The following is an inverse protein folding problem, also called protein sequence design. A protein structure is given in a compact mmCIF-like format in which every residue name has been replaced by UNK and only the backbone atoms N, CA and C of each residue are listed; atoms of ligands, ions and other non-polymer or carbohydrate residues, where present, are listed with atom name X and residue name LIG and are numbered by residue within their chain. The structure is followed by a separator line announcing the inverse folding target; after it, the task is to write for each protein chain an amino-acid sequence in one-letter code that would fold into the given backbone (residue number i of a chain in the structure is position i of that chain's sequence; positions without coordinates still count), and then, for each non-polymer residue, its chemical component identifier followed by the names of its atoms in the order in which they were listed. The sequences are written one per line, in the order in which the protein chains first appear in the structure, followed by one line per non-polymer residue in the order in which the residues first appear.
data_IF_395137743210
#
_entry.id   IF_395137743210
#
_cell.length_a   1.000
_cell.length_b   1.000
_cell.length_c   1.000
_cell.angle_alpha   90.00
_cell.angle_beta   90.00
_cell.angle_gamma   90.00
#
_symmetry.space_group_name_H-M   'P 1'
#
loop_
_entity.id
_entity.type
_entity.pdbx_description
1 polymer ?
#
# COMPACT_ATOMS: atom_id res chain seq x y z
N UNK A 1 34.87 -36.92 -21.89
CA UNK A 1 34.18 -35.25 -21.18
C UNK A 1 33.15 -34.78 -22.35
N UNK A 2 31.47 -34.71 -22.15
CA UNK A 2 30.72 -33.85 -23.41
C UNK A 2 30.82 -32.26 -22.98
N UNK A 3 30.79 -31.40 -23.64
CA UNK A 3 30.74 -30.44 -23.10
C UNK A 3 29.28 -30.07 -22.65
N UNK A 4 29.37 -28.98 -21.63
CA UNK A 4 28.08 -28.22 -20.67
C UNK A 4 28.21 -26.96 -21.58
N UNK A 5 27.08 -26.88 -22.29
CA UNK A 5 26.15 -25.92 -22.75
C UNK A 5 25.25 -25.42 -22.22
N UNK A 6 25.28 -24.31 -21.81
CA UNK A 6 24.41 -23.51 -20.56
C UNK A 6 23.86 -22.17 -22.00
N UNK A 7 22.46 -22.11 -22.33
CA UNK A 7 21.69 -21.64 -23.05
C UNK A 7 20.65 -19.98 -21.87
N UNK A 8 20.86 -19.09 -22.28
CA UNK A 8 20.41 -17.77 -21.50
C UNK A 8 19.49 -17.23 -22.07
N UNK A 9 18.93 -17.44 -23.02
CA UNK A 9 17.97 -17.13 -23.55
C UNK A 9 16.74 -18.15 -25.08
N UNK A 10 16.08 -17.67 -24.92
CA UNK A 10 15.27 -18.95 -26.57
C UNK A 10 15.85 -18.50 -27.33
N UNK A 11 16.18 -17.36 -27.71
CA UNK A 11 17.39 -17.25 -28.89
C UNK A 11 17.95 -17.86 -29.41
N UNK A 12 18.92 -18.36 -28.29
CA UNK A 12 20.67 -18.84 -28.58
C UNK A 12 19.63 -20.43 -28.81
N UNK A 13 18.39 -20.89 -28.76
CA UNK A 13 17.99 -22.40 -29.12
C UNK A 13 18.44 -22.57 -30.49
N UNK A 14 17.81 -21.47 -31.03
CA UNK A 14 17.78 -21.81 -32.50
C UNK A 14 19.15 -21.85 -32.96
N UNK A 15 20.27 -21.74 -32.23
CA UNK A 15 21.89 -22.05 -33.06
C UNK A 15 22.48 -22.93 -32.71
N UNK A 16 21.72 -24.06 -31.18
CA UNK A 16 21.96 -25.16 -30.91
C UNK A 16 21.03 -26.09 -31.71
N UNK A 17 19.86 -26.08 -32.73
CA UNK A 17 18.91 -26.70 -32.75
C UNK A 17 19.39 -28.06 -33.51
N UNK A 18 20.19 -27.56 -34.57
CA UNK A 18 21.15 -28.78 -35.14
C UNK A 18 22.01 -29.90 -34.66
N UNK A 19 22.39 -29.81 -33.75
CA UNK A 19 23.07 -29.95 -32.33
C UNK A 19 22.19 -31.07 -31.42
N UNK A 20 21.02 -30.70 -31.17
CA UNK A 20 19.77 -31.67 -30.43
C UNK A 20 18.70 -32.58 -31.53
N UNK A 21 18.86 -32.48 -32.98
CA UNK A 21 18.25 -33.16 -33.60
C UNK A 21 19.10 -34.67 -34.16
N UNK A 22 18.82 -35.38 -32.98
CA UNK A 22 18.89 -36.98 -32.51
C UNK A 22 17.95 -36.98 -34.47
N UNK A 23 18.72 -37.57 -35.34
CA UNK A 23 17.89 -38.15 -36.70
C UNK A 23 17.69 -39.30 -36.56
N UNK A 24 16.23 -39.30 -35.97
CA UNK A 24 15.80 -40.83 -35.75
C UNK A 24 14.46 -40.31 -34.73
N UNK A 25 13.38 -40.91 -34.34
CA UNK A 25 11.92 -40.66 -33.98
C UNK A 25 12.20 -40.42 -32.70
N UNK A 26 12.03 -39.36 -31.74
CA UNK A 26 12.17 -39.10 -30.28
C UNK A 26 11.88 -40.51 -29.45
N UNK A 27 12.46 -41.04 -28.61
CA UNK A 27 12.36 -42.20 -28.11
C UNK A 27 11.07 -41.95 -27.25
N UNK A 28 10.39 -42.83 -27.60
CA UNK A 28 8.50 -42.91 -26.88
C UNK A 28 8.09 -42.89 -24.75
N UNK A 29 9.12 -42.93 -24.41
CA UNK A 29 9.26 -42.63 -23.04
C UNK A 29 9.73 -40.94 -22.85
N UNK A 30 9.59 -40.10 -23.73
CA UNK A 30 10.66 -38.96 -23.24
C UNK A 30 9.81 -37.83 -24.19
N UNK A 31 8.85 -38.18 -24.91
CA UNK A 31 7.47 -37.35 -25.89
C UNK A 31 6.34 -36.90 -24.47
N UNK A 32 6.57 -35.92 -24.50
CA UNK A 32 5.63 -34.84 -23.88
C UNK A 32 3.87 -35.08 -24.14
N UNK A 33 4.04 -35.43 -25.63
CA UNK A 33 2.90 -35.62 -26.76
C UNK A 33 3.22 -37.06 -27.38
N UNK A 34 2.43 -38.25 -27.08
CA UNK A 34 2.80 -39.88 -27.80
C UNK A 34 2.69 -39.22 -29.24
N UNK A 35 3.69 -40.24 -29.92
CA UNK A 35 3.83 -39.95 -31.06
C UNK A 35 2.93 -41.10 -31.82
N UNK A 36 1.78 -40.68 -32.15
CA UNK A 36 0.76 -41.22 -33.06
C UNK A 36 0.73 -42.00 -34.22
N UNK A 37 1.64 -43.44 -34.46
CA UNK A 37 2.10 -44.08 -35.53
C UNK A 37 0.79 -44.85 -36.10
N UNK A 38 -0.10 -44.16 -36.94
CA UNK A 38 -1.63 -44.80 -37.63
C UNK A 38 -2.35 -45.08 -36.14
N UNK A 39 -3.92 -44.42 -36.57
CA UNK A 39 -5.07 -44.65 -35.99
C UNK A 39 -5.90 -45.66 -36.24
N UNK A 40 -5.72 -46.86 -35.88
CA UNK A 40 -7.06 -47.91 -36.27
C UNK A 40 -8.29 -47.17 -36.21
N UNK A 41 -9.39 -47.68 -36.99
CA UNK A 41 -10.72 -47.04 -36.23
C UNK A 41 -11.19 -47.64 -34.69
N UNK A 42 -10.69 -48.60 -34.53
CA UNK A 42 -10.53 -49.23 -32.85
C UNK A 42 -9.88 -48.74 -31.79
N UNK A 43 -8.86 -47.95 -32.42
CA UNK A 43 -7.79 -46.81 -31.00
C UNK A 43 -8.40 -45.27 -30.83
N UNK A 44 -9.06 -45.11 -32.28
CA UNK A 44 -10.00 -43.62 -31.58
C UNK A 44 -10.78 -43.85 -31.44
N UNK A 45 -11.97 -45.30 -31.59
CA UNK A 45 -12.53 -45.50 -30.80
C UNK A 45 -12.65 -45.54 -28.88
N UNK A 46 -11.58 -46.03 -28.62
CA UNK A 46 -10.74 -46.64 -27.35
C UNK A 46 -10.35 -45.38 -26.96
N UNK A 47 -9.90 -44.32 -27.60
CA UNK A 47 -9.19 -43.24 -27.11
C UNK A 47 -10.56 -42.15 -26.93
N UNK A 48 -11.31 -42.13 -27.60
CA UNK A 48 -13.07 -41.78 -26.98
C UNK A 48 -13.56 -42.20 -26.21
N UNK A 49 -13.87 -43.25 -25.84
CA UNK A 49 -14.07 -43.95 -25.09
C UNK A 49 -13.46 -43.51 -23.45
N UNK A 50 -12.46 -43.66 -23.79
CA UNK A 50 -11.53 -43.15 -22.24
C UNK A 50 -11.53 -41.68 -22.36
N UNK A 51 -11.97 -40.57 -22.85
CA UNK A 51 -11.84 -39.53 -22.94
C UNK A 51 -13.78 -39.12 -22.43
N UNK A 52 -14.35 -39.61 -22.76
CA UNK A 52 -15.87 -39.52 -22.51
C UNK A 52 -15.82 -40.07 -21.00
N UNK A 53 -15.28 -41.24 -20.33
CA UNK A 53 -15.25 -42.07 -18.90
C UNK A 53 -14.31 -40.63 -18.48
N UNK A 54 -13.05 -40.23 -18.77
CA UNK A 54 -12.44 -39.27 -18.58
C UNK A 54 -13.14 -38.12 -17.65
N UNK A 55 -14.11 -37.56 -18.73
CA UNK A 55 -14.96 -36.64 -18.65
C UNK A 55 -16.37 -36.49 -17.54
N UNK A 56 -16.65 -37.76 -17.67
CA UNK A 56 -18.10 -37.99 -16.67
C UNK A 56 -17.44 -38.64 -15.79
N UNK A 57 -16.20 -39.03 -15.33
CA UNK A 57 -15.18 -38.72 -13.62
C UNK A 57 -15.19 -37.24 -12.88
N UNK A 58 -14.90 -36.39 -13.98
CA UNK A 58 -14.65 -34.69 -13.48
C UNK A 58 -15.99 -34.29 -13.38
N UNK A 59 -17.33 -34.48 -14.28
CA UNK A 59 -18.52 -34.38 -13.75
C UNK A 59 -19.22 -34.63 -12.78
N UNK A 60 -18.81 -35.79 -12.42
CA UNK A 60 -18.91 -36.67 -10.81
C UNK A 60 -18.67 -36.26 -9.76
N UNK A 61 -17.24 -35.71 -9.88
CA UNK A 61 -16.16 -34.79 -9.14
C UNK A 61 -16.98 -33.51 -8.73
N UNK A 62 -17.10 -33.12 -10.11
CA UNK A 62 -17.33 -31.37 -9.63
C UNK A 62 -18.90 -31.37 -9.27
N UNK A 63 -19.93 -32.14 -9.37
CA UNK A 63 -20.93 -32.38 -8.80
C UNK A 63 -20.71 -32.43 -7.06
N UNK A 64 -20.10 -33.60 -6.68
CA UNK A 64 -19.68 -33.57 -5.67
C UNK A 64 -19.32 -32.58 -4.94
N UNK A 65 -18.41 -31.69 -5.27
CA UNK A 65 -17.46 -30.53 -4.96
C UNK A 65 -18.54 -29.51 -4.70
N UNK A 66 -19.62 -29.50 -5.70
CA UNK A 66 -20.59 -28.37 -5.48
C UNK A 66 -21.76 -28.94 -4.81
N UNK A 67 -22.25 -29.86 -4.05
CA UNK A 67 -22.40 -30.51 -2.94
C UNK A 67 -22.30 -30.25 -1.72
N UNK A 68 -21.20 -30.26 -1.69
CA UNK A 68 -20.15 -30.09 -0.87
C UNK A 68 -19.92 -28.44 -0.22
N UNK A 69 -20.07 -27.72 -1.30
CA UNK A 69 -19.37 -26.34 -1.01
C UNK A 69 -21.19 -25.84 -0.58
N UNK A 70 -22.70 -26.09 -1.40
CA UNK A 70 -24.04 -26.07 -0.84
C UNK A 70 -23.90 -26.41 0.44
N UNK A 71 -23.20 -27.82 1.13
CA UNK A 71 -23.71 -28.27 1.97
C UNK A 71 -22.86 -27.03 3.47
N UNK A 72 -21.00 -26.35 3.10
CA UNK A 72 -20.75 -25.68 4.16
C UNK A 72 -21.14 -24.26 3.86
N UNK A 73 -21.53 -23.82 2.88
CA UNK A 73 -22.77 -22.52 2.58
C UNK A 73 -23.72 -22.67 3.74
N UNK A 74 -24.44 -23.36 3.77
CA UNK A 74 -25.35 -23.72 5.02
C UNK A 74 -25.23 -23.82 6.32
N UNK A 75 -24.08 -24.32 6.77
CA UNK A 75 -22.95 -24.68 7.77
C UNK A 75 -22.94 -22.91 7.89
N UNK A 76 -21.92 -22.49 6.78
CA UNK A 76 -21.92 -20.98 7.22
C UNK A 76 -22.82 -20.16 7.88
N UNK A 77 -24.02 -20.24 7.53
CA UNK A 77 -25.30 -19.33 7.21
C UNK A 77 -25.63 -19.70 8.80
N UNK A 78 -25.59 -21.02 9.37
CA UNK A 78 -26.22 -21.30 10.78
C UNK A 78 -24.82 -20.76 11.66
N UNK A 79 -23.49 -20.62 11.42
CA UNK A 79 -22.55 -19.87 12.21
C UNK A 79 -22.83 -18.82 12.43
N UNK A 80 -23.26 -18.20 11.31
CA UNK A 80 -23.52 -16.51 11.21
C UNK A 80 -24.90 -16.52 12.53
N UNK A 81 -26.04 -17.15 11.72
CA UNK A 81 -26.65 -17.22 13.01
C UNK A 81 -26.70 -17.47 13.83
N UNK A 82 -25.84 -18.64 14.61
CA UNK A 82 -25.65 -18.79 15.92
C UNK A 82 -24.65 -17.33 16.72
N UNK A 83 -23.72 -16.57 16.23
CA UNK A 83 -23.11 -15.77 16.33
C UNK A 83 -23.98 -14.51 16.61
N UNK A 84 -25.01 -14.03 16.05
CA UNK A 84 -25.69 -13.21 16.04
C UNK A 84 -26.47 -13.70 17.73
N UNK A 85 -26.89 -14.71 17.21
CA UNK A 85 -28.13 -14.75 18.67
C UNK A 85 -27.07 -14.75 19.63
N UNK A 86 -25.78 -16.10 20.23
CA UNK A 86 -25.02 -15.77 21.16
C UNK A 86 -24.94 -14.27 21.26
N UNK A 87 -24.53 -13.39 20.67
CA UNK A 87 -24.28 -11.73 21.24
C UNK A 87 -26.03 -11.40 21.43
N UNK A 88 -27.18 -11.80 20.77
CA UNK A 88 -28.09 -11.05 21.49
C UNK A 88 -28.57 -11.64 23.04
N UNK A 89 -28.05 -12.55 23.19
CA UNK A 89 -28.47 -13.31 24.59
C UNK A 89 -27.45 -13.01 25.68
N UNK A 90 -26.35 -12.40 24.90
CA UNK A 90 -25.30 -11.49 26.33
C UNK A 90 -25.70 -10.23 26.68
N UNK A 91 -26.47 -9.45 25.22
CA UNK A 91 -27.25 -8.36 25.42
C UNK A 91 -28.20 -8.89 26.71
N UNK A 92 -28.86 -9.24 26.84
CA UNK A 92 -30.10 -9.78 27.39
C UNK A 92 -29.71 -9.79 28.87
N UNK A 93 -28.38 -10.72 28.98
CA UNK A 93 -27.54 -11.29 30.47
C UNK A 93 -27.62 -9.90 30.89
N UNK A 94 -26.62 -8.94 30.10
CA UNK A 94 -26.05 -7.73 30.66
C UNK A 94 -27.29 -7.09 31.29
N UNK A 95 -28.14 -7.03 30.70
CA UNK A 95 -29.57 -5.50 30.98
C UNK A 95 -30.04 -6.74 32.43
N UNK A 96 -30.55 -7.60 32.44
CA UNK A 96 -30.81 -8.43 33.25
C UNK A 96 -29.89 -8.22 34.86
N UNK A 97 -28.51 -8.42 34.77
CA UNK A 97 -27.38 -8.27 35.42
C UNK A 97 -27.81 -6.75 36.24
N UNK A 98 -28.07 -5.91 34.62
CA UNK A 98 -27.91 -4.32 35.54
C UNK A 98 -29.06 -4.29 36.27
N UNK A 99 -30.64 -5.09 35.70
CA UNK A 99 -31.94 -4.71 36.40
C UNK A 99 -31.73 -5.43 37.96
N UNK A 100 -31.03 -6.66 37.91
CA UNK A 100 -30.68 -7.46 39.10
C UNK A 100 -29.72 -6.51 40.24
N UNK A 101 -28.69 -5.50 39.99
CA UNK A 101 -28.23 -4.50 40.64
C UNK A 101 -29.13 -3.27 41.07
N UNK A 102 -29.83 -3.04 39.96
CA UNK A 102 -30.60 -1.74 40.68
C UNK A 102 -31.52 -2.18 41.50
N UNK A 103 -32.42 -3.34 41.17
CA UNK A 103 -33.41 -3.84 42.18
C UNK A 103 -33.13 -4.32 43.34
N UNK A 104 -31.25 -4.68 43.98
CA UNK A 104 -30.49 -4.81 44.78
C UNK A 104 -30.39 -3.59 45.54
N UNK A 105 -30.02 -2.49 44.64
CA UNK A 105 -29.88 -1.18 45.34
C UNK A 105 -31.39 -0.80 46.27
N UNK A 106 -32.38 -0.55 45.24
CA UNK A 106 -33.49 -0.69 45.66
C UNK A 106 -33.99 -1.13 47.22
N UNK A 107 -33.19 -2.51 47.00
CA UNK A 107 -33.49 -3.26 48.10
C UNK A 107 -32.89 -2.81 49.80
N UNK A 108 -31.69 -2.52 49.54
CA UNK A 108 -31.00 -1.95 50.47
C UNK A 108 -31.58 -0.30 50.58
N UNK A 109 -31.89 0.49 50.04
CA UNK A 109 -32.47 1.70 50.87
C UNK A 109 -33.80 2.35 50.50
N UNK A 110 -35.09 1.21 50.30
CA UNK A 110 -36.08 1.02 50.68
C UNK A 110 -37.17 0.91 51.96
N UNK A 111 -37.51 2.26 52.55
CA UNK A 111 -37.61 2.23 53.79
C UNK A 111 -39.24 1.27 54.30
N UNK A 112 -39.66 1.27 52.97
CA UNK A 112 -40.82 0.60 53.08
C UNK A 112 -40.46 -1.18 52.89
N UNK A 113 -41.32 -2.23 54.46
CA UNK A 113 -40.52 -3.22 54.13
C UNK A 113 -40.99 -4.17 52.97
N UNK A 114 -42.62 -4.18 52.45
CA UNK A 114 -43.24 -4.45 51.13
C UNK A 114 -42.24 -4.22 50.30
N UNK A 115 -42.01 -3.01 49.81
CA UNK A 115 -40.97 -2.01 48.70
C UNK A 115 -39.60 -3.51 48.67
N UNK A 116 -39.30 -3.26 50.09
CA UNK A 116 -37.59 -4.14 49.97
C UNK A 116 -37.59 -5.66 49.65
N UNK A 117 -38.77 -6.48 50.13
CA UNK A 117 -38.83 -7.71 49.90
C UNK A 117 -39.51 -7.75 48.14
N UNK A 118 -40.38 -6.88 47.62
CA UNK A 118 -40.58 -6.94 46.36
C UNK A 118 -39.19 -6.58 45.27
N UNK A 119 -38.36 -6.00 45.69
CA UNK A 119 -37.17 -5.68 45.33
C UNK A 119 -36.28 -6.77 45.31
N UNK A 120 -36.34 -7.04 46.47
CA UNK A 120 -35.15 -8.42 46.46
C UNK A 120 -35.39 -9.78 45.61
N UNK A 121 -36.61 -10.00 45.44
CA UNK A 121 -37.24 -11.21 44.64
C UNK A 121 -37.34 -10.47 43.31
N UNK A 122 -37.67 -9.43 42.54
CA UNK A 122 -36.81 -9.16 41.54
C UNK A 122 -35.63 -8.87 41.39
N UNK A 123 -34.50 -8.56 41.96
CA UNK A 123 -33.35 -8.73 41.55
C UNK A 123 -32.89 -10.05 41.99
N UNK A 124 -32.94 -11.34 42.83
CA UNK A 124 -33.16 -12.39 42.59
C UNK A 124 -33.39 -13.14 41.17
N UNK A 125 -34.67 -12.94 40.66
CA UNK A 125 -35.51 -13.14 39.53
C UNK A 125 -34.62 -12.36 38.35
N UNK A 126 -34.43 -11.34 38.44
CA UNK A 126 -33.43 -10.71 36.91
C UNK A 126 -31.91 -11.38 37.02
N UNK A 127 -30.72 -11.58 38.42
CA UNK A 127 -30.30 -12.60 38.26
C UNK A 127 -30.23 -13.81 38.05
N UNK A 128 -31.50 -14.72 38.12
CA UNK A 128 -31.57 -15.92 37.51
C UNK A 128 -31.49 -15.96 35.84
N UNK A 129 -32.18 -15.00 35.54
CA UNK A 129 -32.55 -14.63 33.90
C UNK A 129 -31.20 -14.48 33.66
N UNK A 130 -30.33 -13.78 33.66
CA UNK A 130 -29.28 -13.28 33.36
C UNK A 130 -28.31 -14.33 33.22
N UNK A 131 -28.08 -15.77 34.28
CA UNK A 131 -27.72 -16.51 34.36
C UNK A 131 -27.98 -17.84 33.09
N UNK A 132 -28.98 -17.68 33.28
CA UNK A 132 -30.00 -18.18 32.12
C UNK A 132 -29.33 -18.29 31.00
N UNK A 133 -29.36 -16.47 30.43
CA UNK A 133 -28.92 -16.13 28.97
C UNK A 133 -27.66 -16.31 28.87
N UNK A 134 -26.45 -16.79 30.13
CA UNK A 134 -25.50 -16.39 29.97
C UNK A 134 -24.94 -17.82 29.33
N UNK A 135 -25.98 -19.12 30.08
CA UNK A 135 -25.49 -20.49 29.55
C UNK A 135 -26.00 -20.44 28.29
N UNK A 136 -27.28 -20.49 27.81
CA UNK A 136 -27.52 -20.25 26.58
C UNK A 136 -26.67 -19.47 25.39
N UNK A 137 -25.77 -18.62 25.39
CA UNK A 137 -25.18 -17.78 24.65
C UNK A 137 -23.88 -18.90 24.33
N UNK A 138 -23.56 -19.28 25.94
CA UNK A 138 -22.18 -20.18 25.30
C UNK A 138 -22.27 -21.73 25.12
N UNK A 139 -23.62 -21.74 25.24
CA UNK A 139 -23.70 -23.46 24.15
C UNK A 139 -23.80 -23.05 23.09
N UNK A 140 -24.67 -21.96 22.37
CA UNK A 140 -24.60 -21.44 21.20
C UNK A 140 -23.31 -21.40 20.55
N UNK A 141 -22.56 -20.52 21.57
CA UNK A 141 -21.22 -20.06 20.38
C UNK A 141 -20.35 -21.32 20.56
N UNK A 142 -20.46 -22.62 21.35
CA UNK A 142 -19.82 -24.20 21.14
C UNK A 142 -20.39 -24.61 20.04
N UNK A 143 -21.82 -24.35 19.29
CA UNK A 143 -22.14 -24.68 18.34
C UNK A 143 -21.50 -23.95 17.15
N UNK A 144 -21.47 -22.53 17.03
CA UNK A 144 -20.71 -21.54 16.53
C UNK A 144 -19.64 -21.86 16.17
N UNK A 145 -18.53 -22.30 17.31
CA UNK A 145 -17.27 -22.47 16.99
C UNK A 145 -17.08 -24.19 16.56
N UNK A 146 -17.76 -24.84 16.97
CA UNK A 146 -17.58 -26.41 16.38
C UNK A 146 -18.06 -26.25 14.99
N UNK A 147 -19.06 -25.50 14.11
CA UNK A 147 -19.47 -25.16 12.71
C UNK A 147 -17.96 -24.56 12.32
N UNK A 148 -17.67 -23.77 13.01
CA UNK A 148 -16.75 -22.64 12.31
C UNK A 148 -15.09 -23.57 11.87
N UNK A 149 -15.10 -24.78 12.52
CA UNK A 149 -13.77 -25.31 12.98
C UNK A 149 -13.51 -26.68 11.77
N UNK A 150 -14.34 -26.47 10.89
CA UNK A 150 -14.47 -27.56 9.79
C UNK A 150 -14.32 -27.07 8.97
N UNK A 151 -13.24 -27.80 8.36
CA UNK A 151 -12.42 -27.72 7.17
C UNK A 151 -12.92 -26.83 6.07
N UNK A 152 -14.13 -27.00 5.65
CA UNK A 152 -14.74 -26.63 4.44
C UNK A 152 -15.17 -24.98 4.98
N UNK A 153 -16.00 -25.28 5.80
CA UNK A 153 -16.29 -23.86 6.37
C UNK A 153 -15.37 -22.51 6.57
N UNK A 154 -14.16 -23.00 7.42
CA UNK A 154 -12.99 -22.15 7.45
C UNK A 154 -12.31 -21.94 6.26
N UNK A 155 -12.17 -22.50 5.12
CA UNK A 155 -11.94 -22.36 3.83
C UNK A 155 -12.86 -21.52 3.54
N UNK A 156 -14.24 -21.19 3.28
CA UNK A 156 -15.71 -20.47 2.81
C UNK A 156 -14.94 -19.00 3.90
N UNK A 157 -14.80 -19.60 4.85
CA UNK A 157 -14.74 -17.63 6.13
C UNK A 157 -13.16 -17.25 5.47
N UNK A 158 -11.92 -17.92 5.15
CA UNK A 158 -11.15 -17.82 4.61
C UNK A 158 -11.40 -16.76 3.62
N UNK A 159 -11.81 -17.34 2.27
CA UNK A 159 -12.25 -16.69 1.07
C UNK A 159 -13.26 -15.62 1.09
N UNK A 160 -14.01 -15.49 2.06
CA UNK A 160 -14.74 -13.91 2.78
C UNK A 160 -13.66 -13.86 3.15
N UNK A 161 -12.98 -13.51 4.09
CA UNK A 161 -12.03 -12.31 4.41
C UNK A 161 -10.85 -11.93 3.14
N UNK A 162 -10.88 -12.91 2.19
CA UNK A 162 -9.80 -12.11 1.62
C UNK A 162 -10.59 -11.34 0.68
N UNK A 163 -11.99 -11.73 0.32
CA UNK A 163 -12.43 -10.97 -0.19
C UNK A 163 -12.97 -9.60 -0.10
N UNK A 164 -13.13 -9.41 1.32
CA UNK A 164 -13.12 -8.07 2.06
C UNK A 164 -11.97 -7.31 1.60
N UNK A 165 -10.75 -8.16 2.24
CA UNK A 165 -9.95 -7.54 2.04
C UNK A 165 -9.12 -7.04 0.68
N UNK A 166 -9.50 -7.13 -0.39
CA UNK A 166 -9.09 -7.13 -1.39
C UNK A 166 -10.29 -6.27 -1.91
N UNK A 167 -12.14 -6.36 -1.63
CA UNK A 167 -12.06 -4.86 -1.76
C UNK A 167 -12.04 -4.11 -1.34
N UNK A 168 -11.57 -4.09 0.30
CA UNK A 168 -11.01 -2.69 0.83
C UNK A 168 -9.83 -2.20 0.41
N UNK A 169 -8.33 -2.99 -0.30
CA UNK A 169 -7.47 -2.14 -0.63
C UNK A 169 -8.16 -1.54 -2.17
N UNK A 170 -9.18 -2.07 -2.82
CA UNK A 170 -9.63 -1.36 -4.12
C UNK A 170 -10.47 -0.77 -4.06
N UNK A 171 -11.07 -0.31 -2.59
CA UNK A 171 -11.59 1.12 -2.53
C UNK A 171 -10.40 2.02 -1.82
N UNK A 172 -9.34 1.37 -1.62
CA UNK A 172 -7.83 2.58 -0.72
C UNK A 172 -7.35 3.05 -1.98
N UNK A 173 -7.12 2.11 -2.77
CA UNK A 173 -6.33 2.39 -3.88
C UNK A 173 -7.30 3.23 -4.95
N UNK A 174 -8.68 3.03 -5.40
CA UNK A 174 -9.18 3.92 -5.99
C UNK A 174 -9.46 5.65 -5.01
N UNK A 175 -9.27 5.51 -3.78
CA UNK A 175 -9.18 6.67 -3.01
C UNK A 175 -7.93 7.77 -3.09
N UNK A 176 -6.85 6.97 -3.18
CA UNK A 176 -5.83 7.30 -3.36
C UNK A 176 -5.31 8.00 -4.89
N UNK A 177 -6.12 6.70 -5.84
CA UNK A 177 -6.76 7.50 -7.16
C UNK A 177 -6.82 8.76 -7.52
N UNK A 178 -8.18 9.31 -6.38
CA UNK A 178 -8.93 10.47 -6.39
C UNK A 178 -8.14 11.61 -5.71
N UNK A 179 -7.15 11.20 -4.54
CA UNK A 179 -5.85 12.35 -4.23
C UNK A 179 -5.25 12.89 -4.99
N UNK A 180 -4.77 11.70 -6.00
CA UNK A 180 -3.82 11.88 -7.15
C UNK A 180 -4.36 12.52 -8.34
N UNK A 181 -5.74 12.06 -8.42
CA UNK A 181 -6.08 13.19 -9.16
C UNK A 181 -6.73 14.58 -9.02
N UNK A 182 -7.27 15.14 -7.81
CA UNK A 182 -7.01 16.41 -7.25
C UNK A 182 -5.72 17.23 -6.64
N UNK A 183 -4.37 16.68 -7.26
CA UNK A 183 -2.92 17.21 -6.89
C UNK A 183 -3.11 17.17 -5.05
N UNK A 184 -3.40 16.05 -4.43
CA UNK A 184 -3.23 15.90 -2.80
C UNK A 184 -2.00 14.90 -3.04
N UNK A 185 -1.20 14.90 -3.05
CA UNK A 185 -0.14 14.00 -3.36
C UNK A 185 0.02 13.37 -1.78
N UNK A 186 0.15 14.48 -0.95
CA UNK A 186 0.75 13.70 0.49
C UNK A 186 -0.14 12.91 1.25
N UNK A 187 -1.68 13.30 1.03
CA UNK A 187 -2.57 12.39 1.24
C UNK A 187 -2.27 10.82 0.50
N UNK A 188 -2.42 11.25 -0.75
CA UNK A 188 -2.66 9.56 -1.82
C UNK A 188 -0.92 9.09 -1.24
N UNK A 189 0.01 9.32 -0.83
CA UNK A 189 1.24 8.92 -0.24
C UNK A 189 1.19 7.73 1.23
N UNK A 190 0.30 8.40 1.97
CA UNK A 190 -0.01 8.00 3.08
C UNK A 190 -0.87 6.68 3.19
N UNK A 191 -1.88 6.63 1.98
CA UNK A 191 -2.94 5.68 1.92
C UNK A 191 -2.22 4.95 1.27
N UNK A 192 -0.79 4.99 -0.04
CA UNK A 192 -0.49 3.46 -0.52
C UNK A 192 0.59 3.43 0.87
N UNK A 193 1.24 4.29 1.41
CA UNK A 193 2.15 3.48 2.65
C UNK A 193 1.80 2.81 3.41
N UNK A 194 -0.46 2.99 3.87
CA UNK A 194 -1.24 1.83 4.06
C UNK A 194 -1.07 0.94 3.81
N UNK A 195 -1.55 0.71 3.02
CA UNK A 195 -2.03 -0.35 1.88
C UNK A 195 -0.93 -1.07 1.87
N UNK A 196 0.41 -0.70 1.15
CA UNK A 196 1.80 -1.36 1.85
C UNK A 196 2.41 -1.79 2.86
N UNK A 197 1.40 -1.58 4.29
CA UNK A 197 1.63 -2.20 5.48
C UNK A 197 1.36 -3.20 6.03
N UNK A 198 -0.29 -2.98 5.29
CA UNK A 198 -1.20 -4.19 5.57
C UNK A 198 -1.49 -5.25 4.98
N UNK A 199 -0.92 -4.88 3.71
CA UNK A 199 -1.40 -6.30 2.37
C UNK A 199 0.23 -6.06 1.61
N UNK A 200 0.66 -7.67 2.29
CA UNK A 200 1.92 -8.15 1.80
C UNK A 200 2.20 -8.48 0.54
N UNK A 201 1.04 -7.80 -0.68
CA UNK A 201 0.78 -8.41 -2.21
C UNK A 201 0.23 -7.65 -2.58
N UNK A 202 -0.36 -6.59 -3.06
CA UNK A 202 -1.36 -5.02 -4.25
C UNK A 202 -0.65 -5.56 -5.28
N UNK A 203 -0.80 -6.45 -6.08
CA UNK A 203 -0.57 -6.14 -7.65
C UNK A 203 -1.10 -4.53 -8.07
N UNK A 204 0.08 -3.91 -8.79
CA UNK A 204 -0.28 -2.33 -8.75
C UNK A 204 0.11 -1.47 -7.77
N UNK A 205 0.09 -1.71 -7.00
CA UNK A 205 0.84 -1.05 -5.46
C UNK A 205 1.88 -0.03 -6.70
N UNK A 206 2.58 -0.67 -7.08
CA UNK A 206 4.04 -0.22 -7.37
C UNK A 206 3.62 0.72 -8.61
N UNK A 207 2.97 0.62 -9.56
CA UNK A 207 2.66 1.76 -10.58
C UNK A 207 2.21 2.68 -9.83
N UNK A 208 1.05 2.56 -8.98
CA UNK A 208 0.74 3.51 -8.29
C UNK A 208 1.25 4.69 -7.98
N UNK A 209 2.62 3.94 -6.92
CA UNK A 209 3.86 4.63 -6.29
C UNK A 209 4.62 5.74 -7.65
N UNK A 210 4.77 4.68 -8.84
CA UNK A 210 5.45 5.38 -9.67
C UNK A 210 4.52 6.58 -10.16
N UNK A 211 3.46 6.50 -10.34
CA UNK A 211 2.24 7.39 -11.24
C UNK A 211 2.48 8.77 -10.06
N UNK A 212 2.49 8.28 -8.57
CA UNK A 212 2.55 9.45 -7.54
C UNK A 212 4.17 10.57 -8.07
N UNK A 213 5.06 9.40 -8.01
CA UNK A 213 6.60 9.80 -8.25
C UNK A 213 6.20 11.18 -9.30
N UNK A 214 5.82 10.34 -10.54
CA UNK A 214 5.65 11.07 -12.39
C UNK A 214 5.19 12.58 -12.19
N UNK A 215 4.13 12.74 -11.20
CA UNK A 215 2.95 13.63 -11.20
C UNK A 215 3.49 14.43 -9.96
N UNK A 216 3.95 14.53 -8.81
CA UNK A 216 5.10 14.87 -8.00
C UNK A 216 5.99 15.55 -8.67
N UNK A 217 6.97 14.89 -9.36
CA UNK A 217 7.57 15.51 -10.44
C UNK A 217 7.11 16.47 -11.31
N UNK A 218 6.06 16.71 -11.86
CA UNK A 218 5.77 17.05 -12.90
C UNK A 218 5.11 18.75 -12.38
N UNK A 219 4.57 18.50 -10.97
CA UNK A 219 4.17 19.83 -10.51
C UNK A 219 5.79 20.63 -9.49
N UNK A 220 6.49 19.75 -9.31
CA UNK A 220 7.98 20.47 -9.35
C UNK A 220 7.89 21.39 -9.99
N UNK A 221 8.78 20.45 -11.35
CA UNK A 221 8.92 21.09 -13.31
C UNK A 221 8.48 22.34 -13.19
N UNK A 222 6.93 22.41 -13.25
CA UNK A 222 5.81 23.47 -13.47
C UNK A 222 6.44 24.51 -12.70
N UNK A 223 6.57 24.33 -11.04
CA UNK A 223 6.81 25.20 -10.17
C UNK A 223 8.11 26.12 -10.50
N UNK A 224 9.07 25.36 -11.20
CA UNK A 224 10.32 25.67 -11.12
C UNK A 224 10.57 26.46 -12.36
N UNK A 225 9.84 26.00 -13.63
CA UNK A 225 9.43 27.00 -14.45
C UNK A 225 8.92 28.42 -14.53
N UNK A 226 7.77 28.50 -13.57
CA UNK A 226 6.90 29.62 -13.26
C UNK A 226 8.00 30.29 -12.68
N UNK A 227 8.76 29.63 -11.18
CA UNK A 227 9.80 31.18 -10.78
C UNK A 227 10.85 31.02 -11.85
N UNK A 228 11.54 30.01 -12.75
CA UNK A 228 12.41 30.80 -13.50
C UNK A 228 12.01 32.14 -14.51
N UNK A 229 10.05 31.82 -14.96
CA UNK A 229 10.03 32.88 -15.85
C UNK A 229 9.65 34.65 -14.93
N UNK A 230 9.15 33.87 -13.69
CA UNK A 230 9.16 34.91 -12.99
C UNK A 230 10.27 35.73 -12.35
N UNK A 231 11.31 35.33 -12.13
CA UNK A 231 12.23 35.95 -11.70
C UNK A 231 13.23 36.64 -13.00
N UNK A 232 12.97 35.48 -14.65
CA UNK A 232 13.67 36.67 -15.93
C UNK A 232 13.18 37.82 -15.72
N UNK A 233 11.69 38.01 -15.59
CA UNK A 233 10.58 39.58 -15.38
C UNK A 233 11.60 40.40 -14.22
N UNK A 234 11.63 39.79 -13.25
CA UNK A 234 12.17 40.72 -12.18
C UNK A 234 13.44 41.18 -12.22
N UNK A 235 14.42 40.26 -12.91
CA UNK A 235 16.43 40.27 -12.46
C UNK A 235 16.81 41.63 -13.29
N UNK A 236 16.30 42.43 -13.84
CA UNK A 236 16.68 43.51 -14.57
C UNK A 236 16.45 44.62 -13.52
N UNK A 237 14.78 44.68 -12.50
CA UNK A 237 14.28 46.09 -11.98
C UNK A 237 14.45 45.17 -10.50
N UNK A 238 14.28 44.12 -10.44
CA UNK A 238 14.09 44.05 -8.64
C UNK A 238 14.88 42.74 -8.64
N UNK A 239 16.50 42.68 -8.75
CA UNK A 239 17.00 41.89 -8.57
C UNK A 239 16.81 40.92 -7.30
N UNK A 240 17.05 41.24 -5.90
CA UNK A 240 16.59 40.70 -5.02
C UNK A 240 15.26 39.69 -4.39
N UNK A 241 14.48 40.45 -5.38
CA UNK A 241 12.71 39.68 -5.21
C UNK A 241 13.01 38.38 -6.38
N UNK A 242 13.79 38.86 -7.32
CA UNK A 242 14.26 37.61 -8.45
C UNK A 242 15.34 36.58 -7.57
N UNK A 243 16.22 36.75 -6.44
CA UNK A 243 16.61 35.85 -6.02
C UNK A 243 15.65 34.91 -4.84
N UNK A 244 15.03 35.82 -4.19
CA UNK A 244 13.91 35.14 -3.54
C UNK A 244 13.10 34.20 -4.16
N UNK A 245 12.71 34.68 -5.45
CA UNK A 245 11.67 33.54 -6.01
C UNK A 245 11.88 32.14 -6.62
N UNK A 246 14.09 32.58 -6.73
CA UNK A 246 14.54 31.25 -7.32
C UNK A 246 14.78 30.42 -6.10
N UNK A 247 15.34 31.20 -5.09
CA UNK A 247 15.43 30.27 -3.78
C UNK A 247 14.37 29.44 -3.32
N UNK A 248 13.26 29.89 -3.44
CA UNK A 248 11.82 28.97 -3.06
C UNK A 248 11.72 27.92 -3.93
N UNK A 249 12.09 27.88 -4.73
CA UNK A 249 11.65 27.25 -6.23
C UNK A 249 12.27 25.51 -5.95
N UNK A 250 11.58 25.08 -5.97
CA UNK A 250 11.93 23.43 -5.46
C UNK A 250 13.29 22.81 -6.99
N UNK A 251 14.26 22.33 -6.45
CA UNK A 251 15.23 22.25 -7.16
C UNK A 251 15.48 21.03 -7.36
N UNK A 252 15.03 19.58 -6.02
CA UNK A 252 14.97 18.34 -6.02
C UNK A 252 14.22 17.78 -7.33
N UNK A 253 14.44 16.48 -7.42
CA UNK A 253 13.80 15.80 -8.56
C UNK A 253 13.38 16.56 -10.08
N UNK A 254 13.90 18.11 -10.27
CA UNK A 254 14.17 19.01 -11.38
C UNK A 254 14.73 18.42 -12.70
N UNK A 255 14.62 18.71 -13.60
CA UNK A 255 15.42 18.08 -15.02
C UNK A 255 16.83 19.19 -14.73
N UNK A 256 17.96 18.63 -14.97
CA UNK A 256 19.45 18.72 -14.50
C UNK A 256 19.49 20.58 -15.32
N UNK A 257 18.70 20.51 -16.99
CA UNK A 257 18.31 21.45 -17.97
C UNK A 257 18.12 22.51 -16.89
N UNK A 258 16.95 22.41 -16.63
CA UNK A 258 16.10 23.50 -15.43
C UNK A 258 17.06 24.03 -14.25
N UNK A 259 17.58 23.20 -14.11
CA UNK A 259 18.44 23.50 -12.82
C UNK A 259 19.09 24.32 -12.96
N UNK A 260 19.76 24.07 -14.13
CA UNK A 260 21.14 24.98 -14.81
C UNK A 260 20.76 26.32 -15.11
N UNK A 261 19.37 26.64 -15.51
CA UNK A 261 18.85 27.77 -16.05
C UNK A 261 18.07 28.28 -14.71
N UNK A 262 17.64 27.96 -13.90
CA UNK A 262 17.87 28.50 -12.28
C UNK A 262 19.09 28.63 -11.90
N UNK A 263 19.84 28.21 -11.91
CA UNK A 263 21.10 28.43 -10.94
C UNK A 263 21.95 30.27 -11.90
N UNK A 264 21.32 29.39 -13.12
CA UNK A 264 22.32 30.77 -13.91
C UNK A 264 21.74 32.20 -13.98
N UNK A 265 20.19 32.26 -13.55
CA UNK A 265 19.49 33.45 -13.30
C UNK A 265 19.61 34.03 -12.29
N UNK A 266 19.81 32.90 -10.97
CA UNK A 266 20.05 33.38 -9.80
C UNK A 266 21.54 33.77 -9.75
N UNK A 267 22.41 33.24 -10.22
CA UNK A 267 24.09 33.87 -10.07
C UNK A 267 23.91 35.47 -10.78
N UNK A 268 22.87 35.70 -12.12
CA UNK A 268 23.69 36.35 -12.72
C UNK A 268 22.27 38.06 -11.68
N UNK A 269 21.04 37.21 -11.16
CA UNK A 269 20.89 38.51 -9.60
C UNK A 269 21.74 38.98 -8.78
N UNK A 270 22.41 37.65 -8.32
CA UNK A 270 23.17 38.04 -7.42
C UNK A 270 24.39 39.28 -7.87
N UNK A 271 24.90 38.60 -9.12
CA UNK A 271 26.13 40.02 -10.04
C UNK A 271 24.95 41.31 -9.94
N UNK A 272 23.88 41.77 -10.12
CA UNK A 272 23.68 42.38 -10.11
C UNK A 272 23.23 43.12 -8.81
N UNK A 273 23.00 42.94 -7.78
CA UNK A 273 22.95 43.46 -6.54
C UNK A 273 24.33 44.10 -5.95
N UNK A 274 25.28 44.31 -6.82
CA UNK A 274 26.53 44.93 -6.32
C UNK A 274 27.02 44.64 -5.25
N UNK A 275 27.28 43.51 -4.92
CA UNK A 275 27.81 43.30 -3.61
C UNK A 275 29.28 43.30 -3.66
N UNK A 276 30.42 44.05 -3.01
CA UNK A 276 31.21 44.50 -3.64
C UNK A 276 31.85 43.54 -2.66
N UNK A 277 33.04 42.80 -3.47
CA UNK A 277 34.14 41.62 -2.71
C UNK A 277 33.16 40.36 -2.29
N UNK A 278 32.06 40.38 -2.69
CA UNK A 278 31.49 38.99 -2.66
C UNK A 278 31.81 38.18 -3.40
N UNK A 279 31.77 36.68 -2.42
CA UNK A 279 32.41 35.70 -3.31
C UNK A 279 31.28 34.49 -3.57
N UNK A 280 31.78 33.68 -4.81
CA UNK A 280 30.28 32.39 -4.70
C UNK A 280 31.01 31.36 -4.77
N UNK A 281 30.72 30.42 -3.58
CA UNK A 281 31.07 28.90 -3.52
C UNK A 281 29.90 28.17 -4.16
N UNK A 282 30.49 27.37 -4.35
CA UNK A 282 29.57 26.02 -5.45
C UNK A 282 30.45 24.81 -4.81
N UNK A 283 28.81 24.42 -4.16
CA UNK A 283 29.19 22.78 -3.56
C UNK A 283 28.97 21.54 -4.10
N UNK A 284 28.06 22.37 -5.71
CA UNK A 284 27.94 20.82 -6.78
C UNK A 284 27.24 21.41 -7.56
N UNK A 285 26.71 20.31 -9.02
CA UNK A 285 25.97 21.32 -10.09
C UNK A 285 24.59 22.17 -9.55
N UNK A 286 24.74 22.89 -10.02
CA UNK A 286 23.15 23.52 -9.88
C UNK A 286 23.20 23.97 -8.17
N UNK A 287 24.15 24.01 -7.39
CA UNK A 287 24.24 24.46 -5.72
C UNK A 287 25.20 25.16 -5.51
N UNK A 288 24.81 26.42 -5.01
CA UNK A 288 25.87 27.19 -4.07
C UNK A 288 25.36 28.33 -3.60
N UNK A 289 26.46 29.16 -3.42
CA UNK A 289 26.22 29.95 -2.14
C UNK A 289 26.71 31.67 -2.34
N UNK A 290 26.25 32.67 -2.18
CA UNK A 290 27.08 34.23 -2.37
C UNK A 290 27.30 34.33 -1.04
N UNK A 291 28.53 34.69 -0.44
CA UNK A 291 28.86 35.17 0.39
C UNK A 291 29.62 37.07 0.44
N UNK A 292 29.38 37.27 1.76
CA UNK A 292 30.08 38.90 1.96
C UNK A 292 31.36 38.56 2.83
N UNK A 293 31.90 39.69 3.37
CA UNK A 293 32.68 39.43 4.09
C UNK A 293 32.12 40.06 5.35
N UNK A 294 32.36 39.72 6.92
CA UNK A 294 31.57 40.41 7.95
C UNK A 294 32.76 40.93 8.54
N UNK A 295 32.17 41.70 9.52
CA UNK A 295 32.98 42.63 10.23
C UNK A 295 33.92 41.91 11.44
N UNK A 296 33.49 40.41 11.65
CA UNK A 296 34.37 39.79 12.34
C UNK A 296 35.59 38.96 11.52
N UNK A 297 35.14 38.91 10.58
CA UNK A 297 36.98 38.15 9.34
C UNK A 297 36.33 37.33 9.14
N UNK A 298 34.73 36.74 9.25
CA UNK A 298 33.94 35.51 8.35
C UNK A 298 33.44 35.13 7.37
N UNK A 299 32.76 34.77 7.07
CA UNK A 299 32.18 35.01 5.80
C UNK A 299 30.43 34.71 6.10
N UNK A 300 29.53 35.86 5.56
CA UNK A 300 28.19 35.73 5.97
C UNK A 300 27.62 35.69 4.39
N UNK A 301 26.57 34.66 4.60
CA UNK A 301 25.57 33.98 3.43
C UNK A 301 24.38 34.93 3.02
N UNK A 302 24.90 35.12 2.18
CA UNK A 302 23.65 36.63 1.68
C UNK A 302 22.84 36.05 0.69
N UNK A 303 22.54 34.28 0.06
CA UNK A 303 22.15 34.04 -0.47
C UNK A 303 22.25 32.87 -1.19
N UNK A 304 21.87 32.15 -1.12
CA UNK A 304 22.12 30.23 -1.11
C UNK A 304 20.89 29.52 -2.20
N UNK A 305 21.21 28.57 -2.97
CA UNK A 305 20.32 28.08 -3.54
C UNK A 305 21.02 26.22 -3.96
N UNK A 306 20.01 25.53 -3.64
CA UNK A 306 20.04 24.04 -3.61
C UNK A 306 20.73 23.69 -2.19
N UNK A 307 21.15 24.85 -1.21
CA UNK A 307 22.23 24.35 0.16
C UNK A 307 21.41 24.15 1.20
N UNK A 308 20.66 22.85 1.68
CA UNK A 308 20.02 22.48 2.73
C UNK A 308 20.81 23.44 3.99
N UNK A 309 20.39 24.19 4.83
CA UNK A 309 20.92 24.57 6.04
C UNK A 309 22.11 25.97 5.82
N UNK A 310 21.95 26.36 4.99
CA UNK A 310 22.80 27.05 4.16
C UNK A 310 21.75 28.65 4.04
N UNK A 311 21.28 29.43 5.46
CA UNK A 311 20.50 30.40 5.32
C UNK A 311 21.07 31.51 5.17
N UNK A 312 20.11 32.55 4.84
CA UNK A 312 20.97 33.88 5.18
C UNK A 312 21.09 34.56 6.45
N UNK A 313 22.38 34.97 6.70
CA UNK A 313 23.46 35.55 7.74
C UNK A 313 23.67 34.51 8.73
N UNK A 314 23.97 33.03 8.16
CA UNK A 314 24.87 32.19 8.48
C UNK A 314 26.13 32.60 8.37
N UNK A 315 27.29 32.18 9.34
CA UNK A 315 28.96 32.59 9.48
C UNK A 315 29.41 31.64 8.93
N UNK A 316 30.39 31.50 7.85
CA UNK A 316 31.47 30.10 7.95
C UNK A 316 32.72 30.93 8.23
N UNK A 317 34.27 30.24 8.64
CA UNK A 317 35.35 30.54 8.81
C UNK A 317 36.04 30.69 7.24
N UNK A 318 37.06 31.58 6.93
CA UNK A 318 37.54 31.55 5.33
C UNK A 318 37.76 30.34 5.12
N UNK A 319 38.68 29.76 6.13
CA UNK A 319 39.37 27.91 5.75
C UNK A 319 38.45 26.81 5.22
N UNK A 320 36.93 26.90 5.75
CA UNK A 320 36.04 26.13 5.17
C UNK A 320 35.74 26.45 3.66
N UNK A 321 35.50 27.78 3.34
CA UNK A 321 35.32 27.96 1.74
C UNK A 321 36.29 27.65 1.13
N UNK A 322 36.91 26.36 0.49
CA UNK A 322 37.84 26.62 -0.21
C UNK A 322 37.36 26.39 -1.87
N UNK A 323 37.78 26.60 -2.49
CA UNK A 323 37.28 27.08 -4.08
C UNK A 323 36.14 28.43 -3.98
N UNK A 324 36.03 29.19 -3.14
CA UNK A 324 35.15 29.87 -3.12
C UNK A 324 36.30 30.78 -4.53
N UNK A 325 35.12 31.73 -5.61
CA UNK A 325 35.67 32.42 -6.32
C UNK A 325 35.38 33.88 -6.43
N UNK A 326 35.70 34.39 -6.90
CA UNK A 326 34.69 36.14 -6.87
C UNK A 326 33.67 36.49 -7.33
N UNK A 327 32.35 37.17 -6.96
CA UNK A 327 31.02 36.89 -7.28
C UNK A 327 31.22 37.47 -8.82
N UNK A 328 32.59 38.51 -9.40
CA UNK A 328 32.29 39.37 -10.53
C UNK A 328 31.78 38.28 -11.74
#
# INVERSE_FOLDING_TARGET
MRPVVVLRDLGELGAVRDLLVEEGPVPAGRALVPVIRGSAPADREALAAEARGTLEQLERLLESDGARRREAASALDRVREASQEATRLRGTAREMREASRRASGLAGSALEPETRRRAERSAAEAGRLATRAEAHAAVVEAEARRLSGRADVARLLGEERSRREEARMREEMELAGSHLDGGRYDEARRLLDEVERNISSAPDLGQAFETLRRREGAVKIRAAETALAEARRLHRREPARAIEVIESAPLEGVPEELARHLYGCWLAACRRLGLLAAIHYRAGPCRGAVLMPALDGRWEVVSALGMRRWERGRRFAPRALRGARALA
#
